data_IF_306160240722
#
_entry.id   IF_306160240722
#
_cell.length_a   1.000
_cell.length_b   1.000
_cell.length_c   1.000
_cell.angle_alpha   90.00
_cell.angle_beta   90.00
_cell.angle_gamma   90.00
#
_symmetry.space_group_name_H-M   'P 1'
#
loop_
_entity.id
_entity.type
_entity.pdbx_description
1 polymer ?
#
# COMPACT_ATOMS: atom_id res chain seq x y z
N UNK A 1 25.71 -7.99 -8.68
CA UNK A 1 24.95 -7.94 -10.11
C UNK A 1 23.73 -6.62 -9.17
N UNK A 2 23.86 -5.84 -9.07
CA UNK A 2 22.71 -4.82 -8.46
C UNK A 2 21.51 -4.60 -9.27
N UNK A 3 20.44 -5.48 -8.67
CA UNK A 3 19.21 -4.99 -9.34
C UNK A 3 18.99 -4.11 -7.84
N UNK A 4 19.05 -2.97 -7.62
CA UNK A 4 18.44 -1.48 -6.51
C UNK A 4 16.96 -1.67 -7.18
N UNK A 5 16.05 -2.35 -6.42
CA UNK A 5 14.44 -2.20 -6.89
C UNK A 5 14.02 -1.71 -5.59
N UNK A 6 14.13 -0.21 -5.95
CA UNK A 6 13.25 0.50 -4.86
C UNK A 6 11.92 0.38 -4.94
N UNK A 7 11.29 -0.45 -4.01
CA UNK A 7 10.01 -1.07 -3.83
C UNK A 7 9.26 -0.97 -2.43
N UNK A 8 9.20 0.41 -2.03
CA UNK A 8 8.43 0.59 -0.87
C UNK A 8 9.26 0.38 0.39
N UNK A 9 10.57 0.35 0.48
CA UNK A 9 11.36 -0.17 1.70
C UNK A 9 10.35 -0.43 3.16
N UNK A 10 9.57 -1.48 3.11
CA UNK A 10 8.54 -2.15 4.40
C UNK A 10 8.40 -3.17 4.06
N UNK A 11 9.03 -3.84 5.11
CA UNK A 11 9.25 -5.38 5.59
C UNK A 11 8.04 -5.71 5.94
N UNK A 12 7.62 -6.75 6.41
CA UNK A 12 6.66 -7.35 7.00
C UNK A 12 7.24 -7.33 8.10
N UNK A 13 5.74 -7.33 9.21
CA UNK A 13 4.61 -7.16 9.55
C UNK A 13 3.98 -5.75 8.90
N UNK A 14 5.07 -4.49 8.40
CA UNK A 14 4.64 -3.30 8.51
C UNK A 14 3.63 -2.79 6.55
N UNK A 15 4.38 -4.05 6.46
CA UNK A 15 3.55 -3.58 4.60
C UNK A 15 2.56 -4.46 4.86
N UNK A 16 2.01 -5.32 5.48
CA UNK A 16 0.67 -6.11 5.69
C UNK A 16 -0.15 -5.03 6.36
N UNK A 17 0.21 -3.64 7.49
CA UNK A 17 -0.12 -2.98 8.14
C UNK A 17 -0.76 -2.15 7.18
N UNK A 18 0.43 -1.60 6.45
CA UNK A 18 -0.28 -0.52 5.38
C UNK A 18 -1.29 -1.03 4.73
N UNK A 19 -1.12 -1.98 3.93
CA UNK A 19 -2.09 -2.80 2.83
C UNK A 19 -3.16 -2.49 3.62
N UNK A 20 -3.56 -2.91 4.47
CA UNK A 20 -4.90 -3.29 5.90
C UNK A 20 -5.32 -1.79 5.44
N UNK A 21 -4.38 -0.80 6.32
CA UNK A 21 -4.70 0.52 6.16
C UNK A 21 -5.64 1.39 4.94
N UNK A 22 -4.84 1.12 4.18
CA UNK A 22 -4.65 1.82 2.90
C UNK A 22 -6.32 1.06 2.37
N UNK A 23 -6.82 -0.15 2.13
CA UNK A 23 -7.69 -0.41 2.45
C UNK A 23 -8.73 -0.24 2.82
N UNK A 24 -8.99 -0.01 4.17
CA UNK A 24 -9.90 0.54 5.54
C UNK A 24 -10.13 1.88 4.87
N UNK A 25 -9.30 3.16 4.66
CA UNK A 25 -9.34 3.94 3.98
C UNK A 25 -10.02 4.11 2.60
N UNK A 26 -10.42 2.92 1.90
CA UNK A 26 -10.81 3.30 0.68
C UNK A 26 -12.55 2.11 1.03
N UNK A 27 -12.32 2.15 2.26
CA UNK A 27 -14.10 1.43 2.90
C UNK A 27 -14.39 -0.17 2.15
N UNK A 28 -12.95 -0.56 1.52
CA UNK A 28 -13.05 -2.01 1.05
C UNK A 28 -12.98 -3.02 1.91
N UNK A 29 -13.76 -4.15 1.21
CA UNK A 29 -13.58 -5.45 1.78
C UNK A 29 -12.17 -6.03 1.41
N UNK A 30 -11.89 -7.15 1.71
CA UNK A 30 -10.59 -7.67 1.74
C UNK A 30 -10.29 -8.13 -0.30
N UNK A 31 -11.96 -8.39 -0.73
CA UNK A 31 -11.58 -9.16 -1.72
C UNK A 31 -12.25 -8.21 -2.82
N UNK A 32 -13.20 -7.46 -2.68
CA UNK A 32 -13.24 -6.15 -3.11
C UNK A 32 -11.65 -5.08 -3.39
N UNK A 33 -10.83 -4.75 -2.01
CA UNK A 33 -9.53 -4.79 -2.85
C UNK A 33 -8.57 -5.58 -3.43
N UNK A 34 -8.81 -6.80 -3.37
CA UNK A 34 -8.01 -8.03 -3.97
C UNK A 34 -8.16 -7.59 -5.40
N UNK A 35 -9.67 -8.03 -5.83
CA UNK A 35 -10.24 -7.63 -7.06
C UNK A 35 -9.58 -6.01 -7.32
N UNK A 36 -9.26 -5.00 -6.91
CA UNK A 36 -8.60 -3.54 -7.36
C UNK A 36 -7.13 -4.06 -7.54
N UNK A 37 -6.38 -4.53 -6.98
CA UNK A 37 -5.49 -4.82 -6.86
C UNK A 37 -5.13 -5.67 -8.67
N UNK A 38 -6.08 -6.49 -8.53
CA UNK A 38 -6.05 -7.49 -9.70
C UNK A 38 -5.28 -9.11 -8.83
N UNK A 39 -5.41 -9.17 -7.63
CA UNK A 39 -5.09 -10.78 -7.16
C UNK A 39 -5.95 -11.25 -6.04
N UNK A 40 -6.45 -12.29 -5.34
CA UNK A 40 -7.05 -13.15 -5.13
C UNK A 40 -7.04 -12.69 -3.61
N UNK A 41 -8.31 -13.10 -3.22
CA UNK A 41 -8.86 -12.79 -1.83
C UNK A 41 -7.56 -13.70 -0.57
N UNK A 42 -7.37 -14.60 -1.21
CA UNK A 42 -6.36 -15.29 -0.19
C UNK A 42 -4.84 -14.35 -0.23
N UNK A 43 -4.32 -13.85 -1.11
CA UNK A 43 -3.40 -13.56 -1.08
C UNK A 43 -3.19 -11.97 -0.13
N UNK A 44 -4.24 -11.12 -0.52
CA UNK A 44 -4.59 -9.60 0.55
C UNK A 44 -4.38 -10.16 1.91
N UNK A 45 -5.00 -11.38 2.57
CA UNK A 45 -5.15 -11.95 3.49
C UNK A 45 -3.68 -12.27 3.96
N UNK A 46 -3.10 -13.03 3.30
CA UNK A 46 -1.73 -12.87 3.74
C UNK A 46 -0.64 -11.93 3.86
N UNK A 47 -1.27 -11.24 3.32
CA UNK A 47 -0.27 -10.21 3.05
C UNK A 47 -0.77 -9.23 4.59
N UNK A 48 -2.23 -9.15 4.95
CA UNK A 48 -2.42 -8.07 6.04
C UNK A 48 -2.06 -8.42 7.25
N UNK A 49 -2.18 -10.34 6.86
CA UNK A 49 -1.65 -11.23 8.81
C UNK A 49 0.03 -10.99 8.92
N UNK A 50 0.66 -11.05 7.71
CA UNK A 50 2.15 -11.10 8.27
C UNK A 50 2.66 -12.73 7.55
N UNK A 51 1.73 -13.60 6.75
CA UNK A 51 2.35 -14.68 6.21
C UNK A 51 2.52 -14.40 4.57
N UNK A 52 3.20 -13.36 4.15
CA UNK A 52 3.40 -13.39 2.80
C UNK A 52 4.20 -11.91 2.34
N UNK A 53 4.88 -11.17 1.82
CA UNK A 53 5.49 -10.36 1.70
C UNK A 53 4.77 -10.02 -0.43
N UNK A 54 3.97 -8.58 -0.78
CA UNK A 54 3.80 -8.02 -1.85
C UNK A 54 4.73 -8.47 -2.78
N UNK A 55 4.42 -9.29 -4.22
CA UNK A 55 5.46 -9.04 -5.30
C UNK A 55 6.02 -7.58 -5.35
N UNK A 56 7.36 -7.98 -6.39
CA UNK A 56 7.78 -6.05 -6.93
C UNK A 56 6.16 -5.46 -7.54
N UNK A 57 5.28 -6.36 -8.49
CA UNK A 57 4.67 -5.45 -9.65
C UNK A 57 3.52 -5.20 -7.89
N UNK A 58 3.04 -6.09 -7.33
CA UNK A 58 2.27 -5.66 -6.03
C UNK A 58 2.93 -4.20 -5.17
N UNK A 59 3.33 -4.43 -4.87
CA UNK A 59 4.47 -3.46 -4.18
C UNK A 59 4.18 -1.45 -4.86
N UNK A 60 4.18 -2.20 -6.29
CA UNK A 60 4.25 -0.91 -7.44
C UNK A 60 2.58 -0.07 -7.29
N UNK A 61 2.10 -0.79 -7.71
CA UNK A 61 0.54 -0.88 -7.87
C UNK A 61 -0.08 -0.36 -6.31
N UNK A 62 0.62 -0.87 -4.95
CA UNK A 62 -0.03 -0.28 -3.63
C UNK A 62 0.44 1.24 -3.73
N UNK A 63 1.81 1.80 -3.55
CA UNK A 63 2.27 3.06 -4.00
C UNK A 63 2.09 4.24 -4.59
N UNK A 64 1.33 3.38 -6.16
CA UNK A 64 0.67 4.43 -7.41
C UNK A 64 -0.66 4.69 -6.36
N UNK A 65 -1.42 3.75 -6.03
CA UNK A 65 -2.72 3.67 -5.27
C UNK A 65 -2.59 5.08 -4.24
N UNK A 66 -1.77 5.01 -3.34
CA UNK A 66 -1.19 5.62 -2.20
C UNK A 66 -0.79 7.21 -2.52
N UNK A 67 -0.23 7.44 -3.83
CA UNK A 67 -0.03 8.64 -4.73
C UNK A 67 -1.34 9.43 -5.37
N UNK A 68 -2.03 8.10 -5.83
CA UNK A 68 -3.77 9.10 -6.56
C UNK A 68 -4.19 9.57 -5.24
N UNK A 69 -4.33 8.77 -3.97
CA UNK A 69 -4.84 9.14 -2.80
C UNK A 69 -4.74 10.30 -2.42
N UNK A 70 -3.35 11.11 -2.33
CA UNK A 70 -2.85 11.66 -1.41
C UNK A 70 -3.07 13.05 -2.72
N UNK A 71 -3.10 12.60 -3.95
CA UNK A 71 -3.75 13.69 -4.78
C UNK A 71 -4.94 13.81 -5.15
N UNK A 72 -6.09 13.27 -3.78
CA UNK A 72 -7.58 12.89 -4.76
C UNK A 72 -8.06 14.38 -4.06
N UNK A 73 -9.14 15.03 -4.96
CA UNK A 73 -10.36 16.44 -4.38
C UNK A 73 -10.94 15.80 -3.11
N UNK A 74 -11.05 14.16 -2.96
CA UNK A 74 -11.62 14.46 -1.39
C UNK A 74 -10.61 14.35 -0.31
N UNK A 75 -10.52 15.37 0.69
CA UNK A 75 -9.99 16.02 1.81
C UNK A 75 -9.54 14.56 2.56
N UNK A 76 -10.63 13.78 2.80
CA UNK A 76 -10.80 12.68 3.75
C UNK A 76 -9.50 11.66 3.25
N UNK A 77 -9.47 11.37 2.01
CA UNK A 77 -8.74 10.55 0.96
C UNK A 77 -7.53 11.18 1.03
N UNK A 78 -7.05 12.18 0.89
CA UNK A 78 -6.26 12.72 0.85
C UNK A 78 -5.12 13.17 2.16
N UNK A 79 -5.87 13.41 3.30
CA UNK A 79 -5.14 13.17 4.87
C UNK A 79 -5.11 11.86 5.35
N UNK A 80 -5.81 10.62 4.71
CA UNK A 80 -5.59 9.59 5.27
C UNK A 80 -4.43 8.93 4.38
N UNK A 81 -4.13 9.37 3.33
CA UNK A 81 -3.12 8.88 2.33
C UNK A 81 -1.44 9.28 2.71
N UNK A 82 -1.52 10.49 3.18
CA UNK A 82 -0.51 11.21 3.77
C UNK A 82 -0.26 11.12 5.23
N UNK A 83 -0.86 10.30 5.65
CA UNK A 83 -0.81 10.03 7.42
C UNK A 83 -0.47 8.82 7.32
N UNK A 84 -0.69 7.77 6.20
CA UNK A 84 -0.08 6.62 5.83
C UNK A 84 1.14 6.42 5.55
N UNK A 85 1.38 7.43 4.51
CA UNK A 85 2.59 7.68 3.84
C UNK A 85 4.07 8.52 4.87
N UNK A 86 3.28 9.06 5.76
CA UNK A 86 4.36 9.53 6.94
C UNK A 86 4.58 8.31 8.18
N UNK A 87 3.75 7.66 8.16
CA UNK A 87 4.02 6.91 9.23
C UNK A 87 4.51 5.65 9.04
N UNK A 88 4.76 5.46 7.29
CA UNK A 88 5.52 4.05 6.89
C UNK A 88 6.72 4.67 5.89
N UNK A 89 6.54 5.82 5.40
CA UNK A 89 7.99 6.19 4.63
C UNK A 89 8.60 7.40 5.30
N UNK A 90 8.81 7.86 6.64
CA UNK A 90 9.58 8.75 7.49
C UNK A 90 10.59 9.68 6.39
N UNK A 91 11.11 8.59 5.93
CA UNK A 91 12.47 9.06 5.67
C UNK A 91 12.78 9.29 3.89
N UNK A 92 11.67 9.04 3.23
CA UNK A 92 11.04 8.58 1.73
C UNK A 92 11.08 10.39 1.48
N UNK A 93 11.77 11.13 0.69
CA UNK A 93 10.81 12.03 0.26
C UNK A 93 10.10 12.28 -0.82
N UNK A 94 9.48 12.12 -0.98
CA UNK A 94 8.26 12.23 -2.27
C UNK A 94 8.57 12.94 -3.09
N UNK A 95 9.49 12.84 -4.11
CA UNK A 95 9.63 13.42 -5.32
C UNK A 95 7.80 13.92 -5.69
N UNK A 96 7.55 14.96 -5.82
CA UNK A 96 6.53 15.60 -6.30
C UNK A 96 6.56 15.82 -8.07
#
# INVERSE_FOLDING_TARGET
MAFHQEYLGVEQPAIGQLIRELRQTLKLTQEKFAAHLGVSFPTINRWENGHATPSPLALRQIEVLLNQLANSPDVTLRERSQAIQGKYFPTRKLKA
#
